data_IF_160134066619
#
_entry.id   IF_160134066619
#
_cell.length_a   1.000
_cell.length_b   1.000
_cell.length_c   1.000
_cell.angle_alpha   90.00
_cell.angle_beta   90.00
_cell.angle_gamma   90.00
#
_symmetry.space_group_name_H-M   'P 1'
#
loop_
_entity.id
_entity.type
_entity.pdbx_description
1 polymer ?
#
# COMPACT_ATOMS: atom_id res chain seq x y z
N UNK A 1 39.83 67.30 26.90
CA UNK A 1 38.66 66.50 26.65
C UNK A 1 38.67 65.64 25.57
N UNK A 2 38.38 64.64 25.87
CA UNK A 2 38.42 63.26 24.81
C UNK A 2 37.89 62.03 25.19
N UNK A 3 36.31 62.99 24.96
CA UNK A 3 35.16 61.40 24.88
C UNK A 3 35.65 60.10 24.20
N UNK A 4 35.96 59.17 25.06
CA UNK A 4 35.75 58.05 23.98
C UNK A 4 34.33 57.70 24.09
N UNK A 5 33.37 57.70 22.95
CA UNK A 5 32.18 56.83 22.90
C UNK A 5 32.13 55.81 23.31
N UNK A 6 30.93 54.73 24.15
CA UNK A 6 31.48 53.69 24.13
C UNK A 6 31.08 52.92 23.01
N UNK A 7 31.66 51.59 23.07
CA UNK A 7 31.75 50.62 21.77
C UNK A 7 30.91 49.39 21.73
N UNK A 8 29.24 49.81 20.95
CA UNK A 8 28.85 48.60 21.11
C UNK A 8 28.88 47.50 19.95
N UNK A 9 29.56 48.17 19.03
CA UNK A 9 29.27 47.63 17.47
C UNK A 9 31.11 46.76 17.10
N UNK A 10 31.32 46.61 18.09
CA UNK A 10 32.95 45.64 17.99
C UNK A 10 32.39 44.08 17.71
N UNK A 11 31.23 43.52 18.02
CA UNK A 11 31.06 42.39 18.00
C UNK A 11 29.85 42.01 16.91
N UNK A 12 29.05 42.92 16.41
CA UNK A 12 28.61 43.06 14.78
C UNK A 12 28.43 41.40 14.04
N UNK A 13 30.20 41.19 13.66
CA UNK A 13 30.53 40.38 13.02
C UNK A 13 30.60 38.87 13.33
N UNK A 14 31.06 38.94 14.34
CA UNK A 14 31.64 37.85 15.46
C UNK A 14 29.42 37.36 16.02
N UNK A 15 28.97 38.34 16.10
CA UNK A 15 27.34 37.78 16.37
C UNK A 15 26.92 37.18 14.74
N UNK A 16 26.66 37.82 14.02
CA UNK A 16 26.51 37.39 12.47
C UNK A 16 27.01 36.06 12.06
N UNK A 17 28.65 35.70 11.87
CA UNK A 17 29.25 34.48 12.16
C UNK A 17 28.67 33.03 13.39
N UNK A 18 28.58 33.48 14.42
CA UNK A 18 28.06 32.24 15.15
C UNK A 18 26.49 32.39 15.18
N UNK A 19 25.91 33.42 14.79
CA UNK A 19 24.14 33.22 14.13
C UNK A 19 24.21 32.11 13.04
N UNK A 20 25.16 32.37 11.88
CA UNK A 20 25.20 31.61 10.63
C UNK A 20 26.05 30.15 11.52
N UNK A 21 26.82 30.30 12.35
CA UNK A 21 27.48 28.94 12.45
C UNK A 21 26.51 27.78 13.02
N UNK A 22 25.46 28.55 14.36
CA UNK A 22 24.68 27.74 14.80
C UNK A 22 23.44 27.63 13.36
N UNK A 23 22.73 28.07 12.53
CA UNK A 23 22.14 27.95 11.96
C UNK A 23 22.10 26.79 10.94
N UNK A 24 23.33 27.25 10.27
CA UNK A 24 23.87 25.65 9.63
C UNK A 24 24.44 24.69 10.48
N UNK A 25 24.68 24.84 11.41
CA UNK A 25 24.57 23.32 12.17
C UNK A 25 23.23 22.89 12.92
N UNK A 26 21.97 23.74 13.02
CA UNK A 26 21.23 23.31 13.49
C UNK A 26 20.16 22.91 12.32
N UNK A 27 20.17 22.97 11.00
CA UNK A 27 19.87 22.95 9.73
C UNK A 27 20.33 21.53 8.86
N UNK A 28 21.95 21.25 9.66
CA UNK A 28 22.38 19.93 9.31
C UNK A 28 21.95 18.60 10.32
N UNK A 29 21.91 19.41 11.66
CA UNK A 29 21.65 17.80 12.40
C UNK A 29 20.15 17.97 12.97
N UNK A 30 19.33 18.90 13.57
CA UNK A 30 18.07 19.23 13.68
C UNK A 30 17.21 18.09 13.21
N UNK A 31 17.12 18.37 11.54
CA UNK A 31 16.33 17.29 10.81
C UNK A 31 16.48 16.17 10.87
N UNK A 32 17.50 15.25 11.05
CA UNK A 32 18.40 13.98 10.50
C UNK A 32 17.41 13.57 12.37
N UNK A 33 17.77 14.30 13.46
CA UNK A 33 17.69 14.00 14.85
C UNK A 33 16.40 13.91 14.95
N UNK A 34 15.12 14.66 14.55
CA UNK A 34 14.24 14.91 14.37
C UNK A 34 13.44 13.54 13.51
N UNK A 35 13.73 13.46 12.41
CA UNK A 35 13.31 12.32 11.55
C UNK A 35 14.23 11.03 12.16
N UNK A 36 14.55 11.43 12.84
CA UNK A 36 15.53 9.87 13.35
C UNK A 36 14.84 9.62 14.67
N UNK A 37 13.65 10.21 15.12
CA UNK A 37 13.43 9.90 16.56
C UNK A 37 12.52 8.11 16.13
N UNK A 38 13.27 8.05 17.59
CA UNK A 38 12.35 6.19 17.38
C UNK A 38 12.86 5.69 15.70
N UNK A 39 13.93 6.26 15.16
CA UNK A 39 14.05 5.60 13.53
C UNK A 39 14.78 4.12 13.82
N UNK A 40 15.06 4.00 14.81
CA UNK A 40 15.77 2.52 14.96
C UNK A 40 14.91 1.72 15.18
N UNK A 41 13.90 1.79 16.37
CA UNK A 41 13.02 1.54 16.95
C UNK A 41 11.71 0.81 15.70
N UNK A 42 11.04 1.63 14.73
CA UNK A 42 11.02 1.35 13.63
C UNK A 42 11.30 0.46 13.00
N UNK A 43 12.50 0.15 12.64
CA UNK A 43 13.64 -0.30 11.91
C UNK A 43 13.49 -1.60 12.26
N UNK A 44 13.67 -2.04 13.69
CA UNK A 44 13.71 -2.96 14.27
C UNK A 44 12.30 -3.65 14.86
N UNK A 45 11.44 -3.36 14.46
CA UNK A 45 10.06 -3.50 14.84
C UNK A 45 9.37 -3.67 16.65
N UNK A 46 10.01 -2.78 16.86
CA UNK A 46 9.34 -2.34 18.38
C UNK A 46 8.07 -2.95 18.83
N UNK A 47 7.33 -3.74 19.13
CA UNK A 47 6.26 -4.34 19.38
C UNK A 47 5.03 -3.33 20.39
N UNK A 48 5.58 -2.08 20.92
CA UNK A 48 5.02 -1.26 21.65
C UNK A 48 4.36 -0.31 20.36
N UNK A 49 5.69 0.37 19.59
CA UNK A 49 5.44 1.37 18.57
C UNK A 49 4.37 0.59 17.16
N UNK A 50 4.89 -0.44 17.15
CA UNK A 50 3.98 -1.11 16.05
C UNK A 50 2.39 -1.38 15.84
N UNK A 51 2.11 -1.66 17.16
CA UNK A 51 0.96 -2.05 18.26
C UNK A 51 0.20 -0.66 18.38
N UNK A 52 0.42 0.60 18.40
CA UNK A 52 0.08 1.80 18.57
C UNK A 52 0.16 2.14 17.39
N UNK A 53 0.49 2.09 16.43
CA UNK A 53 0.22 2.37 14.57
C UNK A 53 -1.25 1.62 14.27
N UNK A 54 -0.75 0.11 14.76
CA UNK A 54 -2.26 -0.51 14.08
C UNK A 54 -3.41 -0.31 14.81
N UNK A 55 -3.11 0.06 16.19
CA UNK A 55 -4.44 0.93 16.46
C UNK A 55 -4.96 1.95 15.69
N UNK A 56 -4.16 2.82 15.63
CA UNK A 56 -4.73 4.16 14.65
C UNK A 56 -5.09 3.72 13.20
N UNK A 57 -4.46 2.69 12.56
CA UNK A 57 -4.88 2.33 11.36
C UNK A 57 -6.62 1.21 11.45
N UNK A 58 -6.54 0.75 12.78
CA UNK A 58 -8.08 0.49 13.17
C UNK A 58 -8.74 1.61 13.02
N UNK A 59 -8.63 2.15 14.30
CA UNK A 59 -9.50 3.65 14.20
C UNK A 59 -9.52 4.61 12.80
N UNK A 60 -8.62 3.97 11.99
CA UNK A 60 -9.16 5.22 10.69
C UNK A 60 -9.96 4.04 10.03
N UNK A 61 -9.72 2.60 9.48
CA UNK A 61 -10.55 2.11 8.94
C UNK A 61 -12.09 2.08 9.63
N UNK A 62 -12.60 2.16 10.79
CA UNK A 62 -13.68 2.22 11.83
C UNK A 62 -14.21 3.21 11.20
N UNK A 63 -13.54 4.72 11.60
CA UNK A 63 -14.04 5.80 10.99
C UNK A 63 -14.73 6.02 9.13
N UNK A 64 -13.91 4.97 8.86
CA UNK A 64 -14.57 5.34 7.24
C UNK A 64 -13.37 6.76 6.23
N UNK A 65 -13.10 5.94 5.36
CA UNK A 65 -12.36 6.73 4.50
C UNK A 65 -13.07 7.16 3.30
N UNK A 66 -12.72 8.36 3.24
CA UNK A 66 -13.63 9.62 1.95
C UNK A 66 -13.13 10.00 1.21
N UNK A 67 -13.46 10.47 -0.07
CA UNK A 67 -12.78 10.85 -1.33
C UNK A 67 -12.05 12.41 -0.63
N UNK A 68 -12.87 12.75 0.09
CA UNK A 68 -12.54 13.95 0.97
C UNK A 68 -11.25 14.38 1.43
N UNK A 69 -11.16 13.03 2.30
CA UNK A 69 -9.81 13.07 2.96
C UNK A 69 -8.30 13.27 2.45
N UNK A 70 -8.19 13.46 1.21
CA UNK A 70 -7.36 13.28 -0.05
C UNK A 70 -7.85 14.43 -0.62
N UNK A 71 -6.16 15.16 -1.26
CA UNK A 71 -6.08 16.39 -1.64
C UNK A 71 -5.26 16.38 -2.81
N UNK A 72 -5.21 15.02 -3.37
CA UNK A 72 -5.11 14.36 -5.41
C UNK A 72 -5.58 15.38 -6.24
N UNK A 73 -5.02 15.68 -7.37
CA UNK A 73 -5.85 16.73 -7.87
C UNK A 73 -6.28 15.31 -8.49
N UNK A 74 -7.50 15.68 -8.69
CA UNK A 74 -8.47 15.04 -9.77
C UNK A 74 -9.42 13.61 -9.45
N UNK A 75 -10.50 13.94 -9.33
CA UNK A 75 -11.42 12.25 -8.38
C UNK A 75 -11.33 11.12 -9.11
N UNK A 76 -10.71 10.39 -9.99
CA UNK A 76 -10.27 9.32 -10.07
C UNK A 76 -8.84 9.06 -9.30
N UNK A 77 -7.99 9.72 -8.81
CA UNK A 77 -6.55 9.65 -7.90
C UNK A 77 -7.70 9.26 -6.55
N UNK A 78 -8.84 10.49 -6.05
CA UNK A 78 -8.88 10.04 -4.83
C UNK A 78 -9.95 8.84 -4.49
N UNK A 79 -10.48 8.63 -5.70
CA UNK A 79 -10.95 7.21 -5.42
C UNK A 79 -10.27 5.58 -5.17
N UNK A 80 -9.17 5.82 -5.86
CA UNK A 80 -8.33 5.36 -6.09
C UNK A 80 -7.51 5.16 -4.73
N UNK A 81 -7.17 6.59 -4.32
CA UNK A 81 -6.18 6.54 -2.98
C UNK A 81 -7.45 6.31 -1.69
N UNK A 82 -8.39 6.03 -1.78
CA UNK A 82 -9.83 5.50 -0.88
C UNK A 82 -9.27 4.35 -0.86
N UNK A 83 -9.42 3.07 -2.04
CA UNK A 83 -9.21 2.05 -2.85
C UNK A 83 -7.75 1.32 -1.77
N UNK A 84 -6.91 2.31 -1.81
CA UNK A 84 -5.31 1.82 -1.41
C UNK A 84 -5.34 2.08 0.12
N UNK A 85 -5.79 2.87 0.47
CA UNK A 85 -6.06 3.18 1.90
C UNK A 85 -6.92 1.82 2.88
N UNK A 86 -7.56 1.24 2.25
CA UNK A 86 -8.50 -0.03 2.50
C UNK A 86 -7.65 -0.86 2.46
N UNK A 87 -6.88 -0.92 1.21
CA UNK A 87 -5.97 -2.49 0.88
C UNK A 87 -4.68 -2.18 1.88
N UNK A 88 -4.00 -1.24 1.47
CA UNK A 88 -2.74 -1.35 2.80
C UNK A 88 -3.06 -1.29 4.29
N UNK A 89 -4.15 -0.86 4.52
CA UNK A 89 -4.90 -1.45 5.93
C UNK A 89 -5.22 -2.57 6.21
N UNK A 90 -5.51 -3.50 5.13
CA UNK A 90 -6.04 -4.59 5.27
C UNK A 90 -4.99 -5.67 5.20
N UNK A 91 -4.16 -5.10 4.28
CA UNK A 91 -2.21 -5.92 4.68
C UNK A 91 -1.76 -5.63 5.70
N UNK A 92 -1.61 -4.71 6.08
CA UNK A 92 -0.95 -4.70 7.42
C UNK A 92 -0.95 -5.05 8.40
N UNK A 93 -2.83 -5.04 9.04
CA UNK A 93 -3.47 -5.47 9.58
C UNK A 93 -3.39 -7.44 9.67
N UNK A 94 -3.35 -8.08 8.71
CA UNK A 94 -3.14 -8.87 7.99
C UNK A 94 -1.45 -9.82 8.57
N UNK A 95 -0.65 -8.76 7.99
CA UNK A 95 0.58 -9.14 8.19
C UNK A 95 0.47 -9.25 9.80
N UNK A 96 0.45 -8.44 11.05
CA UNK A 96 0.15 -8.42 12.03
C UNK A 96 -0.13 -9.22 12.39
N UNK A 97 -1.81 -9.68 12.53
CA UNK A 97 -2.09 -11.24 12.79
C UNK A 97 -0.76 -12.43 12.56
N UNK A 98 -0.49 -12.48 11.57
CA UNK A 98 0.62 -13.23 11.07
C UNK A 98 1.83 -13.64 12.23
N UNK A 99 2.66 -12.07 12.62
CA UNK A 99 3.76 -11.77 13.10
C UNK A 99 3.48 -12.24 14.73
N UNK A 100 2.48 -11.51 15.04
CA UNK A 100 1.90 -11.40 16.62
C UNK A 100 0.30 -12.16 16.90
N UNK A 101 0.03 -13.45 16.23
CA UNK A 101 -0.81 -14.45 16.85
C UNK A 101 -2.09 -13.79 18.07
N UNK A 102 -1.33 -13.59 19.02
CA UNK A 102 -1.80 -13.29 20.21
C UNK A 102 -2.54 -11.56 19.97
N UNK A 103 -2.56 -11.08 18.77
CA UNK A 103 -2.90 -9.66 18.41
C UNK A 103 -4.44 -9.97 17.46
N UNK A 104 -4.74 -10.97 16.69
CA UNK A 104 -5.55 -11.35 15.73
C UNK A 104 -7.24 -10.82 16.43
N UNK A 105 -7.26 -10.99 17.60
CA UNK A 105 -8.51 -10.77 18.34
C UNK A 105 -8.68 -9.61 17.89
N UNK A 106 -7.62 -8.68 18.01
CA UNK A 106 -7.83 -6.76 17.94
C UNK A 106 -8.00 -6.23 16.81
N UNK A 107 -7.12 -7.04 16.15
CA UNK A 107 -6.97 -6.57 14.54
C UNK A 107 -7.61 -7.18 12.93
N UNK A 108 -7.80 -8.47 13.55
CA UNK A 108 -8.90 -9.03 12.32
C UNK A 108 -9.91 -8.25 12.33
N UNK A 109 -11.10 -8.20 12.96
CA UNK A 109 -12.46 -7.34 12.67
C UNK A 109 -12.23 -6.08 11.59
N UNK A 110 -11.11 -5.50 12.42
CA UNK A 110 -10.80 -3.79 11.16
C UNK A 110 -10.20 -4.39 9.53
N UNK A 111 -9.55 -5.45 9.70
CA UNK A 111 -8.63 -5.77 8.49
C UNK A 111 -9.90 -6.46 7.63
N UNK A 112 -11.07 -7.11 7.97
CA UNK A 112 -12.38 -7.71 7.75
C UNK A 112 -13.06 -6.39 6.89
N UNK A 113 -13.39 -5.58 8.05
CA UNK A 113 -13.80 -4.70 7.62
C UNK A 113 -13.66 -3.86 5.96
N UNK A 114 -11.87 -3.61 6.00
CA UNK A 114 -11.41 -3.24 4.98
C UNK A 114 -11.60 -3.86 4.03
N UNK A 115 -11.55 -5.00 3.54
CA UNK A 115 -12.06 -5.89 2.48
C UNK A 115 -12.89 -6.01 2.85
N UNK A 116 -14.00 -5.83 3.44
CA UNK A 116 -15.65 -5.86 3.08
C UNK A 116 -15.76 -4.21 2.02
N UNK A 117 -15.14 -3.44 2.69
CA UNK A 117 -15.07 -2.16 1.66
C UNK A 117 -14.56 -2.06 0.35
N UNK A 118 -13.28 -2.88 0.32
CA UNK A 118 -12.81 -3.20 -0.82
C UNK A 118 -13.47 -4.15 -1.57
N UNK A 119 -14.79 -4.68 -1.71
CA UNK A 119 -16.03 -5.67 -2.41
C UNK A 119 -17.04 -4.45 -2.58
N UNK A 120 -17.16 -3.44 -1.92
CA UNK A 120 -18.29 -2.55 -1.86
C UNK A 120 -18.42 -2.08 -3.70
N UNK A 121 -19.42 -2.14 -3.78
CA UNK A 121 -19.61 -1.30 -5.33
C UNK A 121 -19.01 0.57 -4.80
N UNK A 122 -19.29 0.92 -4.10
CA UNK A 122 -19.00 2.21 -3.38
C UNK A 122 -17.31 2.33 -3.82
N UNK A 123 -16.33 1.54 -3.50
CA UNK A 123 -15.07 1.62 -3.61
C UNK A 123 -14.38 1.41 -4.97
N UNK A 124 -15.07 -0.17 -5.47
CA UNK A 124 -14.55 -0.32 -6.95
C UNK A 124 -15.00 0.38 -8.06
N UNK A 125 -15.67 1.55 -7.72
CA UNK A 125 -16.94 2.21 -8.63
C UNK A 125 -15.49 2.89 -9.66
N UNK A 126 -15.06 3.61 -8.79
CA UNK A 126 -13.73 4.12 -10.02
C UNK A 126 -13.15 3.12 -10.96
N UNK A 127 -12.65 1.98 -10.41
CA UNK A 127 -12.17 0.76 -11.51
C UNK A 127 -13.34 0.69 -12.84
N UNK A 128 -14.87 0.20 -12.01
CA UNK A 128 -16.05 0.46 -12.97
C UNK A 128 -15.87 1.39 -14.01
N UNK A 129 -16.10 2.79 -13.65
CA UNK A 129 -16.06 3.71 -14.10
C UNK A 129 -14.71 4.17 -15.33
N UNK A 130 -13.81 3.85 -15.19
CA UNK A 130 -12.55 3.60 -16.04
C UNK A 130 -12.73 2.59 -17.61
N UNK A 131 -13.16 1.29 -17.01
CA UNK A 131 -13.40 0.07 -17.80
C UNK A 131 -14.63 -0.07 -18.42
N UNK A 132 -15.36 0.69 -18.10
CA UNK A 132 -17.13 0.74 -17.84
C UNK A 132 -17.74 -0.82 -17.98
N UNK A 133 -16.90 -1.27 -17.18
CA UNK A 133 -17.20 -2.18 -17.14
C UNK A 133 -17.55 -2.86 -14.90
N UNK A 134 -18.04 -3.85 -14.50
CA UNK A 134 -17.51 -4.09 -13.35
C UNK A 134 -16.91 -5.46 -13.35
N UNK A 135 -15.46 -5.33 -12.74
CA UNK A 135 -14.35 -5.82 -12.43
C UNK A 135 -14.77 -7.87 -12.02
N UNK A 136 -15.88 -7.74 -10.54
CA UNK A 136 -16.18 -8.72 -10.17
C UNK A 136 -17.42 -9.86 -10.85
N UNK A 137 -18.56 -8.63 -11.61
CA UNK A 137 -19.20 -9.19 -12.18
C UNK A 137 -19.58 -9.57 -13.65
N UNK A 138 -17.99 -9.37 -14.31
CA UNK A 138 -17.56 -9.53 -15.41
C UNK A 138 -16.46 -10.76 -15.23
N UNK A 139 -15.66 -10.76 -14.02
CA UNK A 139 -14.70 -12.15 -13.36
C UNK A 139 -14.46 -13.38 -14.88
N UNK A 140 -15.92 -14.15 -15.23
CA UNK A 140 -15.94 -15.20 -16.17
C UNK A 140 -15.75 -14.74 -17.79
N UNK A 141 -16.13 -13.69 -18.14
CA UNK A 141 -17.06 -13.29 -19.12
C UNK A 141 -16.39 -12.20 -20.08
N UNK A 142 -15.21 -11.71 -19.44
CA UNK A 142 -14.31 -10.63 -19.82
C UNK A 142 -12.88 -10.58 -19.65
N UNK A 143 -12.02 -10.50 -20.63
CA UNK A 143 -10.55 -10.93 -20.70
C UNK A 143 -10.22 -9.47 -20.17
N UNK A 144 -11.05 -7.83 -20.21
CA UNK A 144 -10.41 -6.84 -19.73
C UNK A 144 -9.48 -6.90 -18.24
N UNK A 145 -8.07 -6.09 -18.39
CA UNK A 145 -7.38 -5.89 -17.38
C UNK A 145 -7.56 -6.18 -16.02
N UNK A 146 -8.01 -4.90 -15.80
CA UNK A 146 -8.48 -4.44 -14.25
C UNK A 146 -7.11 -4.61 -13.08
N UNK A 147 -6.01 -4.27 -14.09
CA UNK A 147 -4.63 -5.07 -13.31
C UNK A 147 -4.67 -4.23 -11.38
N UNK A 148 -4.91 -3.17 -11.52
CA UNK A 148 -5.31 -2.67 -10.05
C UNK A 148 -5.61 -3.22 -9.08
N UNK A 149 -7.53 -3.12 -9.44
CA UNK A 149 -8.06 -3.43 -8.65
C UNK A 149 -8.07 -5.12 -8.48
N UNK A 150 -8.21 -5.94 -9.54
CA UNK A 150 -7.84 -7.02 -9.15
C UNK A 150 -6.81 -7.61 -8.37
N UNK A 151 -5.50 -7.30 -9.04
CA UNK A 151 -4.29 -7.50 -8.66
C UNK A 151 -4.24 -7.38 -7.03
N UNK A 152 -4.67 -5.93 -6.61
CA UNK A 152 -4.43 -5.64 -5.17
C UNK A 152 -5.64 -6.23 -4.53
N UNK A 153 -6.75 -6.42 -4.47
CA UNK A 153 -7.75 -6.85 -3.94
C UNK A 153 -7.39 -8.42 -3.44
N UNK A 154 -6.70 -9.37 -5.03
CA UNK A 154 -6.59 -10.45 -4.57
C UNK A 154 -5.07 -10.53 -3.32
N UNK A 155 -4.60 -9.81 -3.65
CA UNK A 155 -3.12 -9.80 -2.43
C UNK A 155 -4.14 -10.16 -1.10
N UNK A 156 -4.68 -8.46 -0.55
CA UNK A 156 -5.61 -8.79 0.22
C UNK A 156 -6.03 -10.32 1.00
N UNK A 157 -7.35 -10.86 -0.16
CA UNK A 157 -7.72 -11.76 0.00
C UNK A 157 -6.58 -12.99 0.29
N UNK A 158 -6.05 -13.21 -0.49
CA UNK A 158 -4.81 -14.55 -0.31
C UNK A 158 -3.81 -14.44 0.75
N UNK A 159 -3.89 -13.16 1.51
CA UNK A 159 -3.10 -12.77 2.97
C UNK A 159 -4.48 -13.40 3.94
N UNK A 160 -5.35 -12.54 3.56
CA UNK A 160 -6.63 -13.42 5.07
C UNK A 160 -6.64 -14.60 5.26
N UNK A 161 -6.55 -15.00 3.53
CA UNK A 161 -6.83 -16.91 3.90
C UNK A 161 -5.13 -17.20 4.68
N UNK A 162 -4.25 -16.66 4.54
CA UNK A 162 -3.11 -17.37 4.87
C UNK A 162 -3.35 -17.18 6.77
N UNK A 163 -4.44 -16.10 7.16
CA UNK A 163 -4.37 -16.01 8.61
C UNK A 163 -5.77 -16.72 9.14
N UNK A 164 -6.82 -16.60 8.57
CA UNK A 164 -8.12 -17.18 8.79
C UNK A 164 -7.75 -18.76 7.36
N UNK A 165 -7.77 -19.54 7.63
CA UNK A 165 -7.68 -20.86 7.33
C UNK A 165 -9.23 -21.25 5.98
N UNK A 166 -10.14 -21.33 6.99
CA UNK A 166 -11.50 -20.93 6.83
C UNK A 166 -11.79 -20.25 6.15
N UNK A 167 -11.63 -19.45 5.67
CA UNK A 167 -11.54 -18.03 5.04
C UNK A 167 -13.22 -17.46 4.19
N UNK A 168 -13.56 -16.90 4.84
CA UNK A 168 -15.11 -16.89 3.32
C UNK A 168 -14.71 -16.31 2.34
N UNK A 169 -13.62 -15.81 2.18
CA UNK A 169 -13.55 -15.60 1.13
C UNK A 169 -12.58 -16.29 -0.07
N UNK A 170 -12.32 -17.23 0.26
CA UNK A 170 -11.38 -18.32 -0.51
C UNK A 170 -12.34 -18.69 -1.55
N UNK A 171 -13.63 -18.64 -1.76
CA UNK A 171 -14.33 -18.91 -3.53
C UNK A 171 -13.86 -17.93 -4.06
N UNK A 172 -13.83 -16.72 -4.31
CA UNK A 172 -13.96 -15.44 -4.45
C UNK A 172 -12.36 -15.18 -4.72
N UNK A 173 -11.62 -15.54 -4.41
CA UNK A 173 -9.93 -15.44 -4.23
C UNK A 173 -9.82 -16.27 -5.03
N UNK A 174 -10.43 -17.39 -4.94
CA UNK A 174 -9.72 -18.56 -6.22
C UNK A 174 -10.41 -17.99 -8.05
N UNK A 175 -11.65 -17.46 -7.80
CA UNK A 175 -12.36 -17.09 -9.26
C UNK A 175 -11.21 -16.03 -9.32
N UNK A 176 -10.97 -15.03 -8.79
CA UNK A 176 -9.99 -14.04 -9.31
C UNK A 176 -9.12 -14.09 -10.17
N UNK A 177 -8.12 -15.61 -9.53
CA UNK A 177 -7.01 -16.46 -9.33
C UNK A 177 -7.02 -16.38 -10.49
N UNK A 178 -7.89 -17.47 -11.20
CA UNK A 178 -8.26 -18.16 -12.26
C UNK A 178 -8.61 -16.96 -13.32
N UNK A 179 -9.35 -16.04 -13.05
CA UNK A 179 -9.38 -15.22 -13.96
C UNK A 179 -8.32 -14.52 -14.48
N UNK A 180 -7.21 -13.82 -13.36
CA UNK A 180 -5.92 -13.20 -13.99
C UNK A 180 -5.24 -14.46 -14.53
N UNK A 181 -5.29 -15.45 -14.09
CA UNK A 181 -4.31 -16.64 -15.06
C UNK A 181 -5.15 -16.34 -16.34
N UNK A 182 -6.06 -16.70 -16.51
CA UNK A 182 -6.75 -16.73 -18.22
C UNK A 182 -6.52 -15.05 -18.87
N UNK A 183 -6.66 -14.08 -18.52
CA UNK A 183 -6.17 -13.03 -18.80
C UNK A 183 -4.66 -12.92 -18.52
N UNK A 184 -3.92 -13.58 -18.00
CA UNK A 184 -2.57 -13.18 -18.34
C UNK A 184 -2.44 -13.91 -19.96
N UNK A 185 -2.77 -15.09 -19.46
CA UNK A 185 -2.71 -16.31 -20.90
C UNK A 185 -3.14 -16.05 -22.46
N UNK A 186 -4.24 -14.95 -22.15
CA UNK A 186 -4.65 -14.38 -23.45
C UNK A 186 -3.78 -12.97 -23.83
N UNK A 187 -3.02 -12.41 -22.58
CA UNK A 187 -2.78 -11.10 -22.77
C UNK A 187 -1.50 -11.10 -24.27
N UNK A 188 -0.86 -10.40 -25.12
CA UNK A 188 -0.14 -10.73 -25.85
C UNK A 188 1.30 -10.54 -25.44
N UNK A 189 1.41 -9.48 -24.55
CA UNK A 189 2.72 -9.28 -23.96
C UNK A 189 3.13 -9.95 -22.23
N UNK A 190 1.82 -10.64 -22.16
CA UNK A 190 1.31 -11.09 -20.31
C UNK A 190 1.88 -10.25 -19.59
N UNK A 191 1.40 -8.83 -19.42
CA UNK A 191 0.66 -7.77 -18.66
C UNK A 191 -0.34 -7.30 -18.94
N UNK A 192 -0.88 -7.25 -17.87
CA UNK A 192 -2.36 -7.18 -17.46
C UNK A 192 -2.61 -5.58 -17.64
N UNK A 193 -3.53 -4.53 -18.38
CA UNK A 193 -4.23 -3.16 -18.51
C UNK A 193 -4.25 -2.94 -16.83
N UNK A 194 -4.21 -1.88 -16.64
CA UNK A 194 -4.59 -1.47 -15.31
C UNK A 194 -5.75 -0.22 -15.53
N UNK A 195 -5.35 -0.01 -16.59
CA UNK A 195 -6.83 0.86 -17.30
C UNK A 195 -6.64 0.30 -18.67
N UNK A 196 -8.04 0.64 -19.50
CA UNK A 196 -7.76 0.78 -20.84
C UNK A 196 -6.52 1.25 -21.46
N UNK A 197 -5.51 0.48 -22.26
CA UNK A 197 -4.31 1.18 -23.26
C UNK A 197 -3.07 1.89 -22.01
N UNK A 198 -3.64 1.10 -20.98
CA UNK A 198 -2.56 1.69 -19.70
C UNK A 198 -1.90 0.29 -18.71
N UNK A 199 -0.60 -0.13 -18.72
CA UNK A 199 -0.29 -1.01 -17.92
C UNK A 199 0.66 -0.55 -17.38
N UNK A 200 0.57 -0.67 -15.82
CA UNK A 200 1.86 -0.24 -15.06
C UNK A 200 2.40 -1.41 -14.33
N UNK A 201 3.52 -1.44 -14.37
CA UNK A 201 4.59 -2.32 -13.63
C UNK A 201 4.04 -2.74 -12.25
N UNK A 202 4.02 -1.75 -10.97
CA UNK A 202 3.92 -2.16 -9.79
C UNK A 202 2.61 -2.98 -9.88
N UNK A 203 1.13 -2.61 -10.80
CA UNK A 203 0.10 -3.70 -10.89
C UNK A 203 0.38 -4.88 -11.06
N UNK A 204 0.52 -5.32 -11.64
CA UNK A 204 1.45 -6.49 -12.60
C UNK A 204 2.22 -7.16 -11.69
N UNK A 205 3.18 -6.46 -11.02
CA UNK A 205 4.01 -7.08 -9.80
C UNK A 205 2.79 -7.44 -8.41
N UNK A 206 1.47 -6.73 -8.64
CA UNK A 206 0.29 -6.91 -7.09
C UNK A 206 -0.02 -8.40 -7.92
N UNK A 207 -0.72 -8.51 -9.35
CA UNK A 207 -1.28 -9.80 -9.77
C UNK A 207 -0.29 -10.37 -9.71
N UNK A 208 1.02 -10.39 -10.14
CA UNK A 208 2.29 -11.80 -9.95
C UNK A 208 1.82 -12.03 -7.95
N UNK A 209 2.18 -11.27 -7.68
CA UNK A 209 2.66 -11.01 -5.92
C UNK A 209 0.91 -11.93 -5.55
N UNK A 210 -0.10 -11.78 -5.84
CA UNK A 210 -1.10 -12.19 -5.38
C UNK A 210 -1.60 -13.41 -5.48
N UNK A 211 -1.04 -14.12 -6.81
CA UNK A 211 -1.32 -15.39 -7.36
C UNK A 211 -0.43 -16.40 -6.56
N UNK A 212 1.23 -15.81 -6.58
CA UNK A 212 1.79 -16.72 -6.16
C UNK A 212 1.83 -16.83 -4.18
N UNK A 213 0.56 -15.61 -3.63
CA UNK A 213 0.54 -15.74 -2.52
C UNK A 213 -0.69 -16.78 -2.34
N UNK A 214 -1.91 -16.45 -3.37
CA UNK A 214 -3.18 -17.90 -3.40
C UNK A 214 -2.43 -19.17 -3.36
N UNK A 215 -1.19 -19.52 -4.56
CA UNK A 215 -1.17 -20.57 -4.30
C UNK A 215 -0.14 -21.22 -3.41
N UNK A 216 0.42 -20.44 -2.53
CA UNK A 216 0.68 -20.51 -1.24
C UNK A 216 -0.12 -20.90 0.44
N UNK A 217 -1.30 -19.78 -0.32
CA UNK A 217 -2.31 -20.23 1.13
C UNK A 217 -2.93 -21.63 0.33
N UNK A 218 -3.25 -22.13 -0.98
CA UNK A 218 -4.26 -23.16 -1.27
C UNK A 218 -3.27 -24.46 -0.93
N UNK A 219 -1.69 -24.28 -1.08
CA UNK A 219 -1.33 -25.19 -1.06
C UNK A 219 -0.88 -25.75 -2.51
N UNK A 220 -0.89 -25.44 -3.38
CA UNK A 220 -0.82 -25.83 -5.07
C UNK A 220 0.81 -25.03 -5.52
N UNK A 221 0.98 -25.63 -6.81
CA UNK A 221 2.02 -25.26 -7.35
C UNK A 221 1.42 -24.20 -7.90
N UNK A 222 2.37 -23.21 -8.65
CA UNK A 222 2.56 -21.72 -9.08
C UNK A 222 2.05 -22.57 -10.52
N UNK A 223 1.12 -21.32 -11.01
CA UNK A 223 0.59 -21.64 -12.64
C UNK A 223 1.50 -21.53 -13.11
N UNK A 224 1.48 -21.98 -14.31
CA UNK A 224 2.59 -21.53 -15.64
C UNK A 224 2.15 -19.86 -15.90
N UNK A 225 1.40 -19.28 -16.18
CA UNK A 225 0.91 -17.90 -16.09
C UNK A 225 1.78 -17.27 -15.20
N UNK A 226 2.01 -17.30 -14.28
CA UNK A 226 2.64 -16.69 -12.80
C UNK A 226 4.12 -16.98 -13.35
N UNK A 227 4.50 -18.03 -13.43
CA UNK A 227 5.96 -18.21 -13.58
C UNK A 227 6.26 -17.97 -14.53
N UNK A 228 5.93 -17.47 -16.04
CA UNK A 228 6.08 -16.64 -17.42
C UNK A 228 6.01 -15.51 -16.23
N UNK A 229 5.02 -14.66 -15.99
CA UNK A 229 5.05 -13.65 -15.17
C UNK A 229 6.70 -13.43 -14.18
N UNK A 230 6.86 -14.07 -13.70
CA UNK A 230 7.87 -14.29 -12.88
C UNK A 230 9.31 -14.08 -13.68
N UNK A 231 9.06 -14.60 -14.90
CA UNK A 231 10.84 -14.53 -16.03
C UNK A 231 11.34 -13.65 -16.14
N UNK A 232 9.95 -12.90 -16.67
CA UNK A 232 9.82 -11.34 -17.41
C UNK A 232 10.17 -10.38 -16.76
N UNK A 233 9.90 -10.40 -15.47
CA UNK A 233 10.24 -9.33 -14.58
C UNK A 233 11.99 -9.68 -14.53
N UNK A 234 12.17 -10.80 -14.35
CA UNK A 234 13.43 -11.40 -13.81
C UNK A 234 14.52 -10.86 -15.16
N UNK A 235 14.00 -10.80 -16.53
CA UNK A 235 14.60 -10.24 -17.67
C UNK A 235 15.10 -8.80 -17.86
N UNK A 236 14.20 -8.11 -17.44
CA UNK A 236 13.78 -7.01 -17.67
C UNK A 236 14.90 -6.17 -16.56
N UNK A 237 15.07 -6.72 -15.31
CA UNK A 237 16.20 -5.88 -14.52
C UNK A 237 17.12 -6.92 -14.66
N UNK A 238 18.03 -7.23 -15.34
CA UNK A 238 19.58 -7.71 -15.44
C UNK A 238 20.24 -6.76 -16.49
#
# INVERSE_FOLDING_TARGET
>A
MTSRLPAPYTNIWLRLAVALFLFLLLSATLPRWWCGLDGNRWYDGDPDLVRAHAREVVAIVERGVAPEDFTAQGELFKHEWQFGTYQMSALALLQLCLDHPDWRDELLPAAEHAIDELLSERIRAFDTAKWGEDALATLETSDRGHAAYLGYLNVALSLHRRVVPDSRHAALNDRISAALVRRLRASRHGILETYPKEAYPVDNAAVLGSLLLRDRAAGVPPSDAAASLQARFRLAWR
#
